data_IF_993800028249
#
_entry.id   IF_993800028249
#
_cell.length_a   1.000
_cell.length_b   1.000
_cell.length_c   1.000
_cell.angle_alpha   90.00
_cell.angle_beta   90.00
_cell.angle_gamma   90.00
#
_symmetry.space_group_name_H-M   'P 1'
#
loop_
_entity.id
_entity.type
_entity.pdbx_description
1 polymer ?
#
# COMPACT_ATOMS: atom_id res chain seq x y z
N UNK A 1 0.99 12.66 5.34
CA UNK A 1 0.29 12.21 7.02
C UNK A 1 -0.85 12.78 7.53
N UNK A 2 -0.49 14.03 7.83
CA UNK A 2 -2.05 14.72 8.18
C UNK A 2 -3.15 14.24 8.31
N UNK A 3 -3.47 14.10 6.53
CA UNK A 3 -5.00 13.77 5.99
C UNK A 3 -5.25 12.18 6.52
N UNK A 4 -4.11 11.86 6.47
CA UNK A 4 -4.09 10.24 6.84
C UNK A 4 -5.01 9.76 7.95
N UNK A 5 -4.63 10.51 9.32
CA UNK A 5 -4.51 10.31 10.68
C UNK A 5 -6.40 11.03 10.50
N UNK A 6 -6.37 11.70 10.03
CA UNK A 6 -7.70 12.44 10.28
C UNK A 6 -8.96 11.93 9.49
N UNK A 7 -8.20 10.73 8.42
CA UNK A 7 -9.30 10.30 7.68
C UNK A 7 -9.49 8.72 8.30
N UNK A 8 -8.97 8.35 8.99
CA UNK A 8 -8.93 7.51 10.12
C UNK A 8 -9.85 7.66 11.39
N UNK A 9 -9.38 9.17 12.05
CA UNK A 9 -10.22 9.82 13.01
C UNK A 9 -11.74 10.61 12.78
N UNK A 10 -11.85 10.20 11.74
CA UNK A 10 -13.56 10.63 11.12
C UNK A 10 -13.90 9.27 11.34
N UNK A 11 -13.38 7.99 10.89
CA UNK A 11 -14.09 6.80 10.69
C UNK A 11 -14.05 6.35 12.33
N UNK A 12 -13.23 6.38 12.80
CA UNK A 12 -13.33 6.07 14.36
C UNK A 12 -14.43 6.72 14.68
N UNK A 13 -14.59 8.16 14.90
CA UNK A 13 -15.88 8.92 15.31
C UNK A 13 -17.11 8.23 14.89
N UNK A 14 -17.04 8.06 13.38
CA UNK A 14 -18.48 7.48 13.12
C UNK A 14 -18.97 6.01 13.34
N UNK A 15 -17.80 5.43 13.97
CA UNK A 15 -18.24 4.06 14.19
C UNK A 15 -18.39 3.87 15.96
N UNK A 16 -17.82 5.00 16.56
CA UNK A 16 -17.69 5.20 18.00
C UNK A 16 -19.29 5.86 18.30
N UNK A 17 -19.84 6.59 17.77
CA UNK A 17 -21.17 6.74 18.21
C UNK A 17 -22.46 6.40 16.84
N UNK A 18 -22.15 5.69 16.27
CA UNK A 18 -22.79 4.33 15.98
C UNK A 18 -23.84 3.11 16.88
N UNK A 19 -24.98 3.07 16.14
CA UNK A 19 -26.30 2.22 17.21
C UNK A 19 -25.75 0.87 17.48
N UNK A 20 -24.24 0.67 17.02
CA UNK A 20 -24.16 -0.86 17.21
C UNK A 20 -23.39 -0.60 18.19
N UNK A 21 -22.35 0.12 18.25
CA UNK A 21 -21.12 0.63 19.58
C UNK A 21 -21.94 0.69 20.69
N UNK A 22 -23.06 1.85 20.62
CA UNK A 22 -23.44 2.45 21.71
C UNK A 22 -22.98 3.48 21.59
N UNK A 23 -21.47 4.09 21.63
CA UNK A 23 -20.89 5.21 22.35
C UNK A 23 -19.87 5.53 23.46
N UNK A 24 -19.33 6.48 23.15
CA UNK A 24 -17.49 6.59 23.55
C UNK A 24 -17.55 5.82 24.73
N UNK A 25 -18.40 5.54 25.68
CA UNK A 25 -18.12 4.76 27.02
C UNK A 25 -17.96 2.98 26.52
N UNK A 26 -19.05 2.59 26.03
CA UNK A 26 -18.97 1.29 25.17
C UNK A 26 -17.56 0.89 23.95
N UNK A 27 -17.16 2.08 23.44
CA UNK A 27 -16.50 1.97 22.45
C UNK A 27 -14.69 1.67 23.61
N UNK A 28 -15.24 2.38 24.61
CA UNK A 28 -13.63 2.28 25.34
C UNK A 28 -13.89 0.77 26.01
N UNK A 29 -14.48 0.56 26.49
CA UNK A 29 -14.72 -1.20 26.83
C UNK A 29 -14.34 -2.11 26.15
N UNK A 30 -14.46 -1.70 24.83
CA UNK A 30 -14.35 -2.84 23.76
C UNK A 30 -12.53 -2.59 23.45
N UNK A 31 -12.29 -1.24 23.28
CA UNK A 31 -10.67 -0.71 23.12
C UNK A 31 -10.09 -1.96 24.50
N UNK A 32 -10.90 -1.53 25.31
CA UNK A 32 -9.92 -2.27 27.18
C UNK A 32 -9.81 -3.48 26.55
N UNK A 33 -10.29 -4.21 26.45
CA UNK A 33 -10.76 -5.75 25.91
C UNK A 33 -9.70 -6.11 25.36
N UNK A 34 -9.69 -5.31 24.06
CA UNK A 34 -8.80 -5.88 22.59
C UNK A 34 -7.47 -5.83 23.05
N UNK A 35 -7.12 -4.56 24.10
CA UNK A 35 -5.87 -4.22 24.80
C UNK A 35 -4.75 -5.33 25.73
N UNK A 36 -3.24 -5.48 25.48
CA UNK A 36 -2.66 -6.00 26.28
C UNK A 36 -2.98 -5.78 28.18
N UNK A 37 -3.09 -7.17 28.60
CA UNK A 37 -3.09 -6.55 30.57
C UNK A 37 -2.12 -5.40 30.44
N UNK A 38 -2.27 -4.63 31.71
CA UNK A 38 -1.67 -3.56 31.78
C UNK A 38 -1.70 -1.91 31.37
N UNK A 39 -2.20 -2.27 30.03
CA UNK A 39 -2.34 -0.97 28.98
C UNK A 39 -2.92 -0.23 29.80
N UNK A 40 -3.08 1.10 29.54
CA UNK A 40 -3.38 2.44 30.51
C UNK A 40 -4.73 2.38 29.48
N UNK A 41 -5.88 2.36 31.02
CA UNK A 41 -7.44 2.64 30.58
C UNK A 41 -7.83 3.40 28.88
N UNK A 42 -8.58 2.86 28.14
CA UNK A 42 -9.00 4.01 27.12
C UNK A 42 -10.82 4.61 27.90
N UNK A 43 -10.83 5.19 28.31
CA UNK A 43 -11.99 6.25 28.84
C UNK A 43 -12.32 7.37 27.54
N UNK A 44 -13.85 7.14 27.50
CA UNK A 44 -14.14 8.20 27.20
C UNK A 44 -13.83 9.46 26.40
N UNK A 45 -12.91 10.31 27.91
CA UNK A 45 -12.53 11.35 27.83
C UNK A 45 -11.17 10.87 26.92
N UNK A 46 -10.21 10.10 27.15
CA UNK A 46 -8.90 9.20 26.60
C UNK A 46 -9.63 9.41 24.67
N UNK A 47 -10.74 8.65 24.33
CA UNK A 47 -11.14 8.59 22.98
C UNK A 47 -11.01 10.44 22.64
N UNK A 48 -12.20 10.91 23.09
CA UNK A 48 -11.94 11.98 22.62
C UNK A 48 -10.91 13.14 22.75
N UNK A 49 -10.27 13.15 23.65
CA UNK A 49 -8.89 13.84 23.62
C UNK A 49 -8.20 13.48 22.18
N UNK A 50 -8.14 11.89 21.99
CA UNK A 50 -7.58 11.30 21.16
C UNK A 50 -7.86 11.95 19.89
N UNK A 51 -9.29 11.90 19.57
CA UNK A 51 -9.98 11.89 17.98
C UNK A 51 -9.89 13.63 17.68
N UNK A 52 -9.81 14.80 19.23
CA UNK A 52 -9.49 16.13 19.08
C UNK A 52 -8.23 16.60 18.59
N UNK A 53 -7.04 15.72 19.07
CA UNK A 53 -6.29 15.89 18.69
C UNK A 53 -5.48 15.38 17.98
N UNK A 54 -6.35 14.64 16.78
CA UNK A 54 -6.01 13.94 15.57
C UNK A 54 -4.90 12.97 15.58
N UNK A 55 -4.91 12.07 16.98
CA UNK A 55 -3.80 11.85 16.91
C UNK A 55 -3.77 9.98 16.64
N UNK A 56 -2.45 9.46 16.25
CA UNK A 56 -2.79 8.15 16.09
C UNK A 56 -3.31 7.60 16.63
N UNK A 57 -3.98 6.16 15.86
CA UNK A 57 -4.55 4.55 16.70
C UNK A 57 -4.15 3.53 16.23
N UNK A 58 -3.28 3.09 17.71
CA UNK A 58 -2.82 1.26 17.13
C UNK A 58 -4.23 0.77 16.22
N UNK A 59 -3.32 -0.36 15.47
CA UNK A 59 -4.37 -0.93 14.16
C UNK A 59 -5.55 -2.10 15.19
N UNK A 60 -4.75 -2.98 16.68
CA UNK A 60 -5.22 -3.76 17.60
C UNK A 60 -6.85 -2.95 18.32
N UNK A 61 -6.86 -1.84 18.27
CA UNK A 61 -8.16 -0.58 19.04
C UNK A 61 -9.10 -0.86 17.58
N UNK A 62 -8.23 0.62 16.83
CA UNK A 62 -9.66 0.22 16.26
C UNK A 62 -10.19 -0.67 15.34
N UNK A 63 -9.32 -2.19 14.90
CA UNK A 63 -9.87 -3.30 14.46
C UNK A 63 -11.19 -3.51 15.06
N UNK A 64 -10.77 -3.66 16.41
CA UNK A 64 -12.17 -4.20 17.36
C UNK A 64 -13.04 -3.52 17.67
N UNK A 65 -12.94 -2.06 17.19
CA UNK A 65 -14.30 -1.49 17.33
C UNK A 65 -15.10 -1.63 15.62
N UNK A 66 -14.17 -2.14 14.58
CA UNK A 66 -14.88 -2.89 13.52
C UNK A 66 -15.48 -4.17 13.60
N UNK A 67 -14.98 -4.83 13.83
CA UNK A 67 -15.30 -5.98 14.40
C UNK A 67 -16.72 -6.15 15.33
N UNK A 68 -16.65 -4.99 16.51
CA UNK A 68 -17.87 -5.03 17.38
C UNK A 68 -18.80 -4.39 16.66
N UNK A 69 -18.90 -3.64 15.42
CA UNK A 69 -19.85 -2.62 14.88
C UNK A 69 -20.39 -3.46 13.73
N UNK A 70 -19.44 -4.26 13.04
CA UNK A 70 -19.73 -5.88 11.70
C UNK A 70 -19.42 -4.80 10.70
N UNK A 71 -18.83 -3.82 10.69
CA UNK A 71 -18.47 -3.14 9.03
C UNK A 71 -16.90 -2.39 9.67
N UNK A 72 -16.30 -2.74 8.26
CA UNK A 72 -15.07 -2.08 7.98
C UNK A 72 -14.58 -0.74 7.64
N UNK A 73 -15.15 0.26 7.37
CA UNK A 73 -14.64 1.49 7.39
C UNK A 73 -13.32 2.06 7.02
N UNK A 74 -12.44 1.54 8.18
CA UNK A 74 -10.93 2.31 8.63
C UNK A 74 -10.43 1.16 7.75
N UNK A 75 -10.22 0.08 7.69
CA UNK A 75 -9.83 -1.10 6.70
C UNK A 75 -10.22 -1.09 5.62
N UNK A 76 -11.18 -0.52 4.80
CA UNK A 76 -11.42 -0.24 3.61
C UNK A 76 -10.53 1.28 2.85
N UNK A 77 -10.75 1.82 4.21
CA UNK A 77 -10.34 3.60 3.62
C UNK A 77 -8.54 3.20 3.51
N UNK A 78 -8.19 2.56 4.84
CA UNK A 78 -6.98 1.93 4.25
C UNK A 78 -6.47 1.04 2.94
N UNK A 79 -7.48 0.68 2.63
CA UNK A 79 -7.23 -0.28 1.40
C UNK A 79 -7.41 0.08 0.39
N UNK A 80 -8.24 0.97 0.22
CA UNK A 80 -7.99 1.80 -0.97
C UNK A 80 -7.17 2.98 -0.83
N UNK A 81 -6.52 3.48 0.07
CA UNK A 81 -5.40 4.15 -0.01
C UNK A 81 -4.08 3.53 -0.47
N UNK A 82 -4.07 2.27 0.15
CA UNK A 82 -2.91 1.52 -0.56
C UNK A 82 -2.88 1.27 -1.89
N UNK A 83 -4.09 0.88 -2.75
CA UNK A 83 -4.64 0.32 -4.07
C UNK A 83 -4.08 1.97 -4.43
N UNK A 84 -4.88 3.00 -4.24
CA UNK A 84 -4.45 5.07 -4.80
C UNK A 84 -3.23 4.69 -4.78
N UNK A 85 -2.13 4.58 -3.78
CA UNK A 85 -1.10 4.60 -3.78
C UNK A 85 -0.26 3.82 -4.77
N UNK A 86 -0.59 2.29 -4.94
CA UNK A 86 -0.38 1.63 -5.44
C UNK A 86 -0.84 1.83 -7.15
N UNK A 87 -1.94 2.08 -7.52
CA UNK A 87 -2.41 3.53 -8.39
C UNK A 87 -1.76 4.16 -8.59
N UNK A 88 -1.13 4.98 -8.34
CA UNK A 88 -0.55 6.04 -7.92
C UNK A 88 0.98 5.78 -8.54
N UNK A 89 1.65 4.24 -8.48
CA UNK A 89 2.59 3.96 -8.16
C UNK A 89 3.05 3.08 -9.64
N UNK A 90 1.20 3.38 -10.58
CA UNK A 90 2.36 3.50 -12.19
C UNK A 90 3.68 4.16 -12.76
N UNK A 91 3.94 4.69 -11.78
CA UNK A 91 5.27 5.74 -12.19
C UNK A 91 6.74 4.67 -11.48
N UNK A 92 6.04 3.95 -10.54
CA UNK A 92 7.80 3.26 -10.53
C UNK A 92 8.28 1.76 -10.80
N UNK A 93 9.03 1.67 -12.02
CA UNK A 93 9.74 0.69 -12.22
C UNK A 93 10.47 -0.68 -10.91
N UNK A 94 9.43 -1.09 -10.49
CA UNK A 94 9.90 -1.81 -9.16
C UNK A 94 11.19 -2.81 -9.33
N UNK A 95 12.32 -2.32 -9.46
CA UNK A 95 13.36 -2.72 -9.83
C UNK A 95 13.90 -3.77 -9.27
N UNK A 96 12.76 -3.70 -8.09
CA UNK A 96 13.14 -4.96 -7.45
C UNK A 96 12.27 -6.49 -7.83
N UNK A 97 10.75 -5.82 -8.21
CA UNK A 97 10.56 -6.80 -9.26
C UNK A 97 11.42 -7.34 -10.98
N UNK A 98 12.06 -6.38 -11.15
CA UNK A 98 12.55 -6.63 -12.54
C UNK A 98 13.71 -7.97 -11.88
N UNK A 99 14.56 -7.48 -10.88
CA UNK A 99 15.50 -8.24 -9.87
C UNK A 99 14.85 -9.56 -10.05
N UNK A 100 14.00 -9.94 -9.28
CA UNK A 100 13.35 -11.16 -8.65
C UNK A 100 12.98 -11.72 -10.01
N UNK A 101 12.09 -11.31 -10.91
CA UNK A 101 11.39 -12.22 -12.18
C UNK A 101 12.49 -12.61 -13.00
N UNK A 102 13.47 -11.51 -13.51
CA UNK A 102 14.92 -11.99 -13.92
C UNK A 102 16.06 -12.81 -13.27
N UNK A 103 15.63 -12.88 -12.74
CA UNK A 103 16.68 -14.05 -11.84
C UNK A 103 16.10 -15.46 -11.68
N UNK A 104 14.98 -15.64 -11.32
CA UNK A 104 13.87 -16.64 -11.52
C UNK A 104 14.05 -17.24 -13.14
N UNK A 105 13.62 -16.62 -14.46
CA UNK A 105 13.85 -16.52 -15.53
C UNK A 105 15.27 -17.11 -15.90
N UNK A 106 16.36 -16.64 -15.35
CA UNK A 106 17.69 -16.70 -15.20
C UNK A 106 18.32 -18.37 -14.62
N UNK A 107 17.34 -18.37 -13.81
CA UNK A 107 17.81 -19.50 -13.19
C UNK A 107 16.88 -20.98 -13.41
N UNK A 108 15.75 -20.95 -14.17
CA UNK A 108 14.85 -21.80 -15.14
C UNK A 108 15.55 -22.06 -16.09
N UNK A 109 15.94 -21.25 -16.72
CA UNK A 109 16.72 -21.14 -18.23
C UNK A 109 18.25 -21.99 -17.89
N UNK A 110 18.96 -21.77 -17.19
CA UNK A 110 20.34 -22.52 -16.33
C UNK A 110 20.01 -24.01 -16.29
N UNK A 111 18.93 -24.34 -15.60
CA UNK A 111 18.15 -25.99 -15.31
C UNK A 111 17.79 -26.37 -16.62
N UNK A 112 17.26 -25.48 -17.69
CA UNK A 112 16.54 -26.01 -18.70
C UNK A 112 17.94 -26.38 -19.97
N UNK A 113 18.80 -25.37 -19.84
CA UNK A 113 20.02 -25.91 -20.28
C UNK A 113 20.88 -27.36 -19.98
N UNK A 114 20.75 -28.03 -19.03
CA UNK A 114 20.84 -29.42 -18.79
C UNK A 114 20.21 -30.34 -18.13
N UNK A 115 18.80 -30.37 -19.09
CA UNK A 115 17.70 -31.28 -18.61
C UNK A 115 16.97 -31.66 -19.91
N UNK A 116 16.74 -32.62 -20.13
CA UNK A 116 15.73 -33.50 -21.62
C UNK A 116 14.65 -33.41 -20.64
N UNK A 117 13.88 -32.80 -19.53
CA UNK A 117 12.94 -33.02 -18.77
C UNK A 117 11.69 -31.81 -19.36
N UNK A 118 10.66 -32.48 -20.15
CA UNK A 118 9.62 -31.23 -20.91
C UNK A 118 9.37 -30.35 -19.90
N UNK A 119 9.45 -30.68 -18.52
CA UNK A 119 8.02 -29.90 -17.71
C UNK A 119 9.62 -28.80 -17.03
N UNK A 120 10.80 -28.55 -17.06
CA UNK A 120 11.55 -28.17 -16.52
C UNK A 120 11.29 -27.48 -17.67
N UNK A 121 11.99 -27.22 -19.50
CA UNK A 121 11.93 -26.17 -20.34
C UNK A 121 10.33 -26.17 -20.35
N UNK A 122 9.23 -26.46 -19.91
CA UNK A 122 8.45 -25.45 -19.61
C UNK A 122 8.42 -24.38 -18.91
N UNK A 123 8.77 -24.39 -17.73
CA UNK A 123 8.70 -23.21 -16.49
C UNK A 123 9.81 -22.25 -17.06
N UNK A 124 10.73 -22.89 -17.67
CA UNK A 124 11.53 -21.70 -18.05
C UNK A 124 10.77 -20.42 -19.41
N UNK A 125 10.52 -21.42 -20.46
CA UNK A 125 9.36 -20.72 -21.24
C UNK A 125 8.24 -18.99 -20.18
N UNK A 126 7.64 -20.22 -19.28
CA UNK A 126 6.85 -19.03 -18.32
C UNK A 126 7.28 -18.47 -17.30
N UNK A 127 8.58 -18.55 -16.88
CA UNK A 127 9.34 -17.42 -16.09
C UNK A 127 9.94 -16.62 -16.88
N UNK A 128 10.29 -16.62 -18.53
CA UNK A 128 10.56 -15.91 -19.29
C UNK A 128 9.55 -14.79 -20.00
N UNK A 129 8.25 -15.67 -19.76
CA UNK A 129 7.61 -14.74 -20.76
C UNK A 129 6.89 -14.08 -19.56
N UNK A 130 6.69 -13.87 -17.96
CA UNK A 130 6.56 -12.96 -17.39
C UNK A 130 7.73 -12.10 -17.11
N UNK A 131 8.85 -12.20 -17.15
CA UNK A 131 9.91 -11.21 -17.74
C UNK A 131 9.78 -10.43 -19.12
N UNK A 132 9.52 -10.98 -19.55
CA UNK A 132 8.68 -9.81 -21.08
C UNK A 132 7.73 -9.33 -20.97
N UNK A 133 6.59 -9.67 -20.12
CA UNK A 133 5.10 -8.94 -19.49
C UNK A 133 5.71 -8.01 -18.61
N UNK A 134 6.76 -8.08 -18.24
CA UNK A 134 7.12 -6.66 -16.91
C UNK A 134 7.86 -5.92 -17.88
N UNK A 135 8.74 -6.51 -18.73
CA UNK A 135 9.43 -5.30 -19.62
C UNK A 135 8.84 -4.38 -20.20
N UNK A 136 7.86 -5.36 -20.94
CA UNK A 136 6.67 -4.53 -22.07
C UNK A 136 5.66 -3.71 -20.84
N UNK A 137 5.56 -4.17 -19.81
CA UNK A 137 4.91 -2.81 -19.04
C UNK A 137 5.49 -1.40 -18.35
N UNK A 138 6.74 -1.79 -18.34
CA UNK A 138 8.10 -0.85 -18.26
C UNK A 138 8.53 0.03 -19.12
N UNK A 139 8.68 -0.67 -20.03
CA UNK A 139 9.45 0.15 -21.42
C UNK A 139 8.88 1.59 -21.50
N UNK A 140 7.28 1.26 -21.93
CA UNK A 140 7.00 2.62 -22.20
C UNK A 140 6.77 3.72 -21.55
N UNK A 141 7.15 3.33 -19.97
CA UNK A 141 7.40 5.13 -19.41
C UNK A 141 9.00 5.21 -19.00
N UNK A 142 9.39 4.02 -19.15
CA UNK A 142 11.27 4.23 -19.43
C UNK A 142 11.12 5.44 -20.76
N UNK A 143 10.59 5.31 -21.73
CA UNK A 143 10.98 5.92 -22.83
C UNK A 143 10.13 7.27 -22.62
N UNK A 144 8.85 7.44 -22.10
CA UNK A 144 8.14 8.88 -21.54
C UNK A 144 9.26 9.55 -20.76
N UNK A 145 10.31 8.70 -19.84
CA UNK A 145 10.44 9.93 -18.89
C UNK A 145 12.20 10.33 -19.54
N UNK A 146 12.98 9.67 -20.77
CA UNK A 146 13.56 9.96 -21.27
C UNK A 146 13.26 10.89 -21.91
N UNK A 147 12.40 10.96 -22.68
CA UNK A 147 11.65 11.79 -23.99
C UNK A 147 11.68 13.48 -23.12
N UNK A 148 11.13 13.34 -21.65
CA UNK A 148 10.89 14.15 -21.16
C UNK A 148 12.39 15.15 -20.47
N UNK A 149 12.65 14.51 -20.54
CA UNK A 149 14.83 14.86 -19.95
C UNK A 149 15.11 15.11 -21.47
N UNK A 150 15.38 14.51 -22.31
CA UNK A 150 16.05 15.14 -23.13
C UNK A 150 15.09 16.14 -23.72
N UNK A 151 14.00 16.97 -23.65
CA UNK A 151 13.33 17.67 -24.07
C UNK A 151 13.57 18.58 -23.38
N UNK A 152 13.66 18.67 -21.81
CA UNK A 152 14.20 19.95 -20.62
C UNK A 152 15.89 19.96 -21.57
N UNK A 153 16.61 19.42 -21.93
CA UNK A 153 17.88 19.45 -21.83
C UNK A 153 17.78 20.50 -23.11
N UNK A 154 16.82 20.46 -24.11
CA UNK A 154 16.91 21.18 -25.83
C UNK A 154 16.38 22.58 -25.50
N UNK A 155 15.78 22.55 -24.52
CA UNK A 155 15.09 24.14 -24.14
C UNK A 155 15.85 24.98 -23.29
N UNK A 156 16.74 23.92 -22.62
CA UNK A 156 17.83 25.23 -21.38
C UNK A 156 18.88 25.49 -22.31
N UNK A 157 19.37 25.52 -23.59
CA UNK A 157 20.46 25.69 -24.37
C UNK A 157 20.00 27.89 -24.97
N UNK A 158 20.95 28.45 -24.04
CA UNK A 158 20.35 29.87 -24.33
C UNK A 158 20.96 30.08 -25.76
N UNK A 159 19.62 31.05 -26.11
CA UNK A 159 19.31 31.42 -27.81
C UNK A 159 20.36 32.58 -27.53
N UNK A 160 21.47 32.33 -28.23
CA UNK A 160 22.26 33.57 -28.63
C UNK A 160 21.85 34.51 -29.11
N UNK A 161 21.34 35.60 -29.05
CA UNK A 161 20.64 36.23 -29.60
C UNK A 161 21.87 37.36 -30.18
N UNK A 162 21.48 37.06 -31.60
CA UNK A 162 22.34 38.15 -32.16
C UNK A 162 22.12 39.95 -31.99
#
# INVERSE_FOLDING_TARGET
MLFYHQGINTRIKALSGSPEIGGYDAAGEIINTSRPKGAPSMSKGTISKRLRDNREWPTTEWRALEEAAGRYPVSRFIAARTAEDDAGDERSFSHLETMKEGHEAVMAQALAETTDDPAVVMRAIEETQEVLELAAKDLPALRQRYDALRAAQLTSVPRVVS
#
